data_IF_900121025597
#
_entry.id   IF_900121025597
#
_cell.length_a   1.000
_cell.length_b   1.000
_cell.length_c   1.000
_cell.angle_alpha   90.00
_cell.angle_beta   90.00
_cell.angle_gamma   90.00
#
_symmetry.space_group_name_H-M   'P 1'
#
loop_
_entity.id
_entity.type
_entity.pdbx_description
1 polymer ?
#
# COMPACT_ATOMS: atom_id res chain seq x y z
N UNK A 1 20.69 12.55 -8.10
CA UNK A 1 20.45 11.70 -6.26
C UNK A 1 19.17 11.19 -6.59
N UNK A 2 19.18 9.34 -6.51
CA UNK A 2 18.26 8.59 -6.62
C UNK A 2 17.59 8.49 -5.14
N UNK A 3 16.42 8.33 -5.29
CA UNK A 3 15.37 8.76 -4.38
C UNK A 3 15.29 7.23 -3.75
N UNK A 4 15.53 6.70 -2.61
CA UNK A 4 15.04 5.28 -1.91
C UNK A 4 13.89 4.99 -1.28
N UNK A 5 12.72 4.65 -1.98
CA UNK A 5 11.33 4.07 -1.26
C UNK A 5 11.17 3.41 -0.30
N UNK A 6 11.11 3.14 0.83
CA UNK A 6 10.21 1.97 1.43
C UNK A 6 8.94 2.42 1.57
N UNK A 7 8.00 1.53 1.43
CA UNK A 7 6.99 1.50 1.63
C UNK A 7 5.97 0.22 1.94
N UNK A 8 5.34 0.67 2.88
CA UNK A 8 4.27 -0.42 3.42
C UNK A 8 2.75 -0.04 3.32
N UNK A 9 1.91 -1.16 2.05
CA UNK A 9 0.78 -1.18 2.43
C UNK A 9 0.04 -1.61 3.21
N UNK A 10 -0.59 -1.34 4.21
CA UNK A 10 -1.03 -1.33 5.33
C UNK A 10 -2.47 -1.28 5.35
N UNK A 11 -3.79 -2.20 5.75
CA UNK A 11 -4.61 -2.77 5.26
C UNK A 11 -5.01 -3.59 5.68
N UNK A 12 -6.79 -3.59 6.93
CA UNK A 12 -6.96 -4.80 6.79
C UNK A 12 -7.38 -5.67 6.07
N UNK A 13 -7.55 -7.16 6.29
CA UNK A 13 -7.56 -7.98 5.50
C UNK A 13 -9.61 -8.16 5.12
N UNK A 14 -9.57 -7.96 3.76
CA UNK A 14 -11.15 -8.51 3.44
C UNK A 14 -11.64 -9.52 3.75
N UNK A 15 -10.30 -10.27 2.74
CA UNK A 15 -10.34 -12.21 2.50
C UNK A 15 -10.64 -12.36 4.13
N UNK A 16 -10.42 -11.40 5.27
CA UNK A 16 -11.09 -11.96 6.65
C UNK A 16 -12.37 -11.84 7.13
N UNK A 17 -13.05 -10.95 6.15
CA UNK A 17 -14.60 -10.35 6.10
C UNK A 17 -15.29 -11.29 5.77
N UNK A 18 -15.29 -12.59 4.57
CA UNK A 18 -15.96 -13.43 3.75
C UNK A 18 -16.05 -14.67 4.63
N UNK A 19 -17.43 -15.51 4.25
CA UNK A 19 -17.70 -16.75 4.85
C UNK A 19 -18.17 -16.93 6.41
N UNK A 20 -18.41 -18.08 6.62
CA UNK A 20 -18.57 -18.21 8.24
C UNK A 20 -17.31 -18.06 9.01
N UNK A 21 -17.86 -17.65 10.16
CA UNK A 21 -16.62 -16.75 11.07
C UNK A 21 -16.02 -15.64 10.33
N UNK A 22 -16.26 -14.55 9.91
CA UNK A 22 -16.33 -13.76 9.60
C UNK A 22 -15.74 -12.85 10.52
N UNK A 23 -14.09 -12.34 10.65
CA UNK A 23 -13.52 -11.19 11.73
C UNK A 23 -13.93 -10.46 11.64
N UNK A 24 -13.66 -10.27 13.63
CA UNK A 24 -14.72 -8.72 14.09
C UNK A 24 -13.35 -7.87 14.05
N UNK A 25 -13.67 -6.27 13.60
CA UNK A 25 -12.29 -5.30 13.77
C UNK A 25 -10.90 -5.95 15.02
N UNK A 26 -11.22 -6.46 15.63
CA UNK A 26 -9.99 -6.54 16.79
C UNK A 26 -9.13 -7.93 16.09
N UNK A 27 -10.09 -8.80 16.01
CA UNK A 27 -9.47 -10.20 14.94
C UNK A 27 -8.99 -9.76 13.93
N UNK A 28 -9.48 -8.73 13.08
CA UNK A 28 -8.49 -8.48 11.57
C UNK A 28 -7.50 -7.60 11.91
N UNK A 29 -7.57 -6.24 12.92
CA UNK A 29 -6.42 -5.96 13.05
C UNK A 29 -5.27 -6.68 14.02
N UNK A 30 -5.55 -7.62 14.83
CA UNK A 30 -4.39 -8.53 15.04
C UNK A 30 -3.85 -9.21 14.59
N UNK A 31 -4.87 -9.45 13.04
CA UNK A 31 -4.36 -10.74 12.03
C UNK A 31 -3.64 -9.61 11.11
N UNK A 32 -3.94 -9.16 10.73
CA UNK A 32 -3.35 -7.83 9.45
C UNK A 32 -2.40 -6.62 9.50
N UNK A 33 -2.96 -5.84 10.69
CA UNK A 33 -1.86 -4.68 10.67
C UNK A 33 -0.99 -4.83 12.34
N UNK A 34 -1.21 -5.55 13.08
CA UNK A 34 -0.40 -5.80 14.47
C UNK A 34 0.54 -6.77 14.04
N UNK A 35 -0.25 -8.53 13.39
CA UNK A 35 0.53 -9.54 13.13
C UNK A 35 0.76 -10.13 14.67
N UNK A 36 -0.32 -10.51 15.66
CA UNK A 36 -0.14 -11.07 16.93
C UNK A 36 0.45 -12.34 16.63
N UNK A 37 1.65 -12.79 17.00
CA UNK A 37 1.94 -14.04 17.00
C UNK A 37 2.73 -14.43 18.58
N UNK A 38 2.54 -15.74 18.69
CA UNK A 38 3.20 -16.48 20.26
C UNK A 38 4.61 -15.21 20.48
N UNK A 39 4.93 -15.08 19.31
CA UNK A 39 6.31 -14.30 19.46
C UNK A 39 6.61 -13.00 19.37
N UNK A 40 5.17 -12.65 19.88
CA UNK A 40 4.93 -10.80 19.99
C UNK A 40 4.33 -10.12 18.53
N UNK A 41 4.25 -8.82 18.49
CA UNK A 41 3.51 -8.18 17.30
C UNK A 41 4.97 -8.23 16.14
N UNK A 42 4.35 -8.56 15.00
CA UNK A 42 5.21 -8.70 14.11
C UNK A 42 4.92 -7.86 12.64
N UNK A 43 3.67 -6.74 12.98
CA UNK A 43 3.45 -6.05 11.73
C UNK A 43 3.82 -4.47 12.03
N UNK A 44 2.81 -3.36 12.11
CA UNK A 44 3.63 -2.36 11.76
C UNK A 44 4.60 -2.02 13.31
N UNK A 45 3.93 -2.20 14.35
CA UNK A 45 4.41 -2.28 15.96
C UNK A 45 6.22 -2.70 15.57
N UNK A 46 5.98 -3.40 14.81
CA UNK A 46 7.70 -4.34 14.50
C UNK A 46 8.47 -3.66 13.26
N UNK A 47 7.55 -3.09 12.91
CA UNK A 47 8.21 -2.11 11.66
C UNK A 47 8.62 -1.11 12.15
N UNK A 48 8.03 -0.31 12.89
CA UNK A 48 8.32 1.38 13.29
C UNK A 48 9.36 0.92 14.47
N UNK A 49 9.37 0.21 15.29
CA UNK A 49 10.87 -0.41 15.80
C UNK A 49 11.87 -0.28 15.56
N UNK A 50 12.12 -0.59 14.17
CA UNK A 50 13.12 -0.96 13.48
C UNK A 50 13.09 0.17 12.73
N UNK A 51 12.14 1.19 12.04
CA UNK A 51 12.63 2.44 11.33
C UNK A 51 13.71 3.36 12.36
N UNK A 52 12.60 3.08 14.06
CA UNK A 52 13.34 3.79 14.71
C UNK A 52 14.41 3.59 14.61
N UNK A 53 14.82 2.49 15.07
CA UNK A 53 16.31 1.71 15.86
C UNK A 53 17.03 2.37 14.64
N UNK A 54 17.15 2.21 13.16
CA UNK A 54 17.93 2.43 12.58
C UNK A 54 17.96 3.71 11.82
N UNK A 55 16.98 4.70 12.28
CA UNK A 55 16.65 6.05 11.68
C UNK A 55 16.40 6.30 10.31
N UNK A 56 15.43 5.61 9.75
CA UNK A 56 14.62 4.92 8.69
C UNK A 56 13.53 5.46 8.46
N UNK A 57 13.24 6.84 7.34
CA UNK A 57 11.59 7.17 7.29
C UNK A 57 11.05 6.15 6.24
N UNK A 58 9.69 5.73 6.29
CA UNK A 58 9.55 5.08 5.66
C UNK A 58 7.67 5.98 4.97
N UNK A 59 7.27 5.39 4.25
CA UNK A 59 5.71 5.44 3.81
C UNK A 59 4.84 4.94 3.82
N UNK A 60 3.83 4.81 4.46
CA UNK A 60 2.56 4.15 4.66
C UNK A 60 1.61 4.44 3.89
N UNK A 61 1.14 3.42 2.93
CA UNK A 61 -0.08 3.58 2.76
C UNK A 61 -1.05 2.77 3.00
N UNK A 62 -2.16 3.42 3.34
CA UNK A 62 -2.67 3.42 4.21
C UNK A 62 -4.48 3.13 3.96
N UNK A 63 -4.69 2.31 4.19
CA UNK A 63 -6.68 2.26 3.57
C UNK A 63 -7.50 2.20 4.03
N UNK A 64 -8.39 3.71 3.98
CA UNK A 64 -9.37 4.07 4.72
C UNK A 64 -10.91 3.29 4.88
N UNK A 65 -10.80 2.82 3.33
CA UNK A 65 -12.25 1.75 3.04
C UNK A 65 -12.95 0.89 4.39
N UNK A 66 -11.94 0.21 4.75
CA UNK A 66 -12.50 -0.37 6.14
C UNK A 66 -13.74 0.46 7.28
N UNK A 67 -13.17 1.62 7.52
CA UNK A 67 -14.54 2.31 8.03
C UNK A 67 -15.73 2.82 7.55
N UNK A 68 -15.93 2.44 5.99
CA UNK A 68 -17.03 1.96 5.61
C UNK A 68 -18.11 0.82 6.53
N UNK A 69 -17.02 -0.20 7.24
CA UNK A 69 -17.26 -1.49 8.14
C UNK A 69 -17.19 -0.71 9.56
N UNK A 70 -16.65 -0.44 9.71
CA UNK A 70 -16.00 -0.36 10.95
C UNK A 70 -16.09 1.59 11.94
N UNK A 71 -16.58 1.94 11.00
CA UNK A 71 -16.19 3.84 11.24
C UNK A 71 -14.77 4.07 11.05
N UNK A 72 -14.69 5.37 11.55
CA UNK A 72 -13.15 6.02 11.64
C UNK A 72 -12.16 5.47 12.66
N UNK A 73 -12.58 5.04 13.91
CA UNK A 73 -11.87 4.55 15.17
C UNK A 73 -11.01 3.63 13.91
N UNK A 74 -11.50 2.32 13.23
CA UNK A 74 -10.68 1.26 12.63
C UNK A 74 -9.13 1.94 11.97
N UNK A 75 -9.31 3.20 11.62
CA UNK A 75 -8.52 4.07 10.49
C UNK A 75 -7.73 4.92 11.67
N UNK A 76 -7.85 5.36 13.10
CA UNK A 76 -7.44 6.17 13.77
C UNK A 76 -6.45 5.03 14.75
N UNK A 77 -6.86 4.18 14.56
CA UNK A 77 -5.77 2.60 15.49
C UNK A 77 -5.05 2.45 13.85
N UNK A 78 -4.71 2.72 13.07
CA UNK A 78 -3.84 2.39 12.24
C UNK A 78 -2.86 3.65 11.90
N UNK A 79 -3.04 5.37 11.68
CA UNK A 79 -2.99 6.02 11.27
C UNK A 79 -2.22 6.36 13.29
N UNK A 80 -2.66 7.05 14.09
CA UNK A 80 -2.15 7.37 14.95
C UNK A 80 -0.84 6.49 15.51
N UNK A 81 -0.32 5.42 15.52
CA UNK A 81 0.80 4.79 16.17
C UNK A 81 2.01 5.08 14.48
N UNK A 82 1.87 5.03 13.56
CA UNK A 82 2.55 6.01 12.20
C UNK A 82 2.81 7.03 12.50
N UNK A 83 1.79 7.82 13.01
CA UNK A 83 2.31 9.53 13.37
C UNK A 83 3.06 9.73 13.87
N UNK A 84 2.75 9.22 15.50
CA UNK A 84 3.30 9.16 16.68
C UNK A 84 5.09 9.14 16.73
N UNK A 85 5.59 7.80 15.75
CA UNK A 85 6.72 7.12 15.08
C UNK A 85 7.09 7.58 14.16
N UNK A 86 7.03 9.53 13.45
CA UNK A 86 6.78 10.19 12.89
C UNK A 86 7.28 9.46 11.24
N UNK A 87 6.91 9.02 10.99
CA UNK A 87 6.14 7.99 9.66
C UNK A 87 5.14 8.96 8.52
N UNK A 88 5.21 8.85 7.26
CA UNK A 88 5.06 9.43 6.60
C UNK A 88 3.53 8.68 6.07
N UNK A 89 2.10 9.09 6.42
CA UNK A 89 1.21 8.53 5.75
C UNK A 89 0.69 8.95 4.52
N UNK A 90 0.09 8.10 3.71
CA UNK A 90 -0.36 7.99 2.27
C UNK A 90 -1.28 7.15 2.26
N UNK A 91 -2.27 7.55 0.54
CA UNK A 91 -3.78 7.05 0.28
C UNK A 91 -3.39 5.66 -0.24
N UNK A 92 -4.20 4.93 0.51
CA UNK A 92 -3.96 3.49 -0.36
C UNK A 92 -5.53 2.97 -0.37
N UNK A 93 -5.97 2.17 -1.28
CA UNK A 93 -7.55 2.49 -1.27
C UNK A 93 -8.23 0.57 -2.27
N UNK A 94 -8.63 -0.05 -1.01
CA UNK A 94 -8.97 -1.14 -1.74
C UNK A 94 -10.73 -1.16 -1.79
N UNK A 95 -10.91 -1.60 -2.98
CA UNK A 95 -12.54 -1.11 -3.29
C UNK A 95 -13.54 -2.13 -3.02
N UNK A 96 -12.56 -3.85 -2.62
CA UNK A 96 -13.55 -4.83 -2.34
C UNK A 96 -14.12 -4.37 -0.73
N UNK A 97 -14.13 -3.51 0.14
CA UNK A 97 -14.87 -3.07 1.39
C UNK A 97 -15.74 -2.50 0.66
N UNK A 98 -16.38 -2.13 -0.58
CA UNK A 98 -17.83 -1.62 -0.81
C UNK A 98 -18.42 -2.43 -1.19
N UNK A 99 -18.18 -3.69 -1.40
CA UNK A 99 -19.21 -4.91 -1.67
C UNK A 99 -19.50 -5.50 -0.31
N UNK A 100 -18.10 -5.63 1.10
CA UNK A 100 -18.02 -5.88 2.52
C UNK A 100 -19.57 -4.82 2.60
N UNK A 101 -19.38 -3.85 2.81
CA UNK A 101 -20.08 -2.63 3.72
C UNK A 101 -21.35 -2.90 3.12
N UNK A 102 -21.97 -3.52 1.86
CA UNK A 102 -22.90 -3.62 0.85
C UNK A 102 -24.08 -2.75 1.02
N UNK A 103 -25.24 -2.05 1.06
CA UNK A 103 -26.35 -1.43 1.23
C UNK A 103 -25.77 0.12 2.50
N UNK A 104 -24.77 -0.98 3.09
CA UNK A 104 -24.15 -0.34 4.56
C UNK A 104 -23.67 0.76 5.05
N UNK A 105 -22.89 1.50 2.88
CA UNK A 105 -23.10 2.51 2.70
C UNK A 105 -24.27 3.38 2.98
N UNK A 106 -24.79 3.34 4.15
CA UNK A 106 -26.03 4.50 4.35
C UNK A 106 -26.89 5.22 3.24
N UNK A 107 -28.37 5.64 2.79
CA UNK A 107 -28.90 6.65 2.10
C UNK A 107 -28.53 7.52 2.56
N UNK A 108 -27.66 8.33 2.65
CA UNK A 108 -26.49 9.68 2.97
C UNK A 108 -25.53 9.18 2.53
N UNK A 109 -24.33 8.71 2.20
CA UNK A 109 -23.50 8.59 2.29
C UNK A 109 -22.64 8.35 0.91
N UNK A 110 -21.72 9.41 0.44
CA UNK A 110 -21.55 9.84 -0.93
C UNK A 110 -21.27 8.69 -2.05
N UNK A 111 -20.88 7.38 -1.26
CA UNK A 111 -20.59 6.31 -2.02
C UNK A 111 -22.29 5.10 -2.33
N UNK A 112 -23.14 5.73 -1.82
CA UNK A 112 -24.55 4.99 -1.57
C UNK A 112 -25.09 4.48 -3.06
N UNK A 113 -24.46 5.15 -3.86
CA UNK A 113 -24.66 5.06 -5.66
C UNK A 113 -23.58 4.55 -6.31
N UNK A 114 -22.01 4.39 -5.76
CA UNK A 114 -21.10 4.12 -6.48
C UNK A 114 -21.34 2.11 -6.49
N UNK A 115 -20.93 1.52 -7.64
CA UNK A 115 -21.23 -0.23 -7.84
C UNK A 115 -20.03 -0.74 -7.06
N UNK A 116 -20.24 -2.18 -7.64
CA UNK A 116 -18.99 -3.20 -7.04
C UNK A 116 -18.07 -3.48 -8.13
N UNK A 117 -16.78 -3.52 -7.54
CA UNK A 117 -15.22 -3.69 -8.51
C UNK A 117 -14.16 -4.18 -7.23
N UNK A 118 -13.33 -4.79 -7.91
CA UNK A 118 -12.13 -5.26 -7.03
C UNK A 118 -11.02 -4.41 -7.15
N UNK A 119 -10.93 -3.67 -8.07
CA UNK A 119 -9.87 -2.64 -8.58
C UNK A 119 -10.56 -1.24 -9.04
N UNK A 120 -9.67 -0.31 -8.00
CA UNK A 120 -10.40 1.50 -8.75
C UNK A 120 -10.67 1.56 -10.31
N UNK A 121 -9.88 0.66 -11.15
CA UNK A 121 -9.78 0.48 -12.34
C UNK A 121 -11.23 0.25 -12.85
N UNK A 122 -11.96 -0.36 -11.97
CA UNK A 122 -13.41 -1.20 -12.41
C UNK A 122 -14.68 -0.02 -12.48
N UNK A 123 -14.18 0.94 -11.58
CA UNK A 123 -15.40 1.90 -11.68
C UNK A 123 -15.30 2.77 -13.02
N UNK A 124 -16.17 3.91 -12.89
CA UNK A 124 -16.27 4.97 -13.90
C UNK A 124 -15.33 6.06 -13.64
N UNK A 125 -14.78 7.05 -14.51
CA UNK A 125 -14.19 8.11 -13.83
C UNK A 125 -14.84 8.89 -12.43
N UNK A 126 -16.37 9.04 -12.96
CA UNK A 126 -16.89 10.31 -11.36
C UNK A 126 -17.06 9.32 -10.72
N UNK A 127 -16.90 7.77 -10.43
CA UNK A 127 -17.43 6.79 -9.37
C UNK A 127 -15.63 6.69 -8.82
N UNK A 128 -14.52 6.93 -9.52
CA UNK A 128 -13.25 7.05 -8.71
C UNK A 128 -13.00 8.18 -7.85
N UNK A 129 -13.52 9.29 -8.54
CA UNK A 129 -13.01 10.24 -7.70
C UNK A 129 -14.12 10.33 -6.98
N UNK A 130 -15.43 10.12 -6.63
CA UNK A 130 -16.04 9.95 -5.27
C UNK A 130 -15.45 9.11 -4.57
N UNK A 131 -14.85 7.59 -4.73
CA UNK A 131 -14.43 6.39 -3.95
C UNK A 131 -13.26 7.45 -3.28
N UNK A 132 -12.28 7.62 -4.22
CA UNK A 132 -10.99 8.54 -3.78
C UNK A 132 -10.80 9.67 -3.35
N UNK A 133 -11.95 10.83 -3.51
CA UNK A 133 -12.19 11.80 -2.73
C UNK A 133 -12.46 11.01 -1.34
N UNK A 134 -13.96 10.61 -1.04
CA UNK A 134 -14.28 9.76 0.43
C UNK A 134 -13.08 9.21 0.80
N UNK A 135 -12.03 8.52 0.55
CA UNK A 135 -10.88 7.75 0.96
C UNK A 135 -9.97 8.86 1.54
N UNK A 136 -10.11 9.57 0.59
CA UNK A 136 -8.79 10.85 1.05
C UNK A 136 -9.64 11.36 2.40
N UNK A 137 -10.75 11.60 2.17
CA UNK A 137 -11.22 12.88 3.54
C UNK A 137 -11.21 11.72 5.03
N UNK A 138 -11.65 10.78 4.89
CA UNK A 138 -11.88 9.53 5.97
C UNK A 138 -10.30 9.30 6.51
N UNK A 139 -9.31 9.26 5.47
CA UNK A 139 -7.96 9.40 6.23
C UNK A 139 -7.37 10.23 7.03
N UNK A 140 -7.95 11.96 6.13
CA UNK A 140 -7.84 12.90 7.02
C UNK A 140 -8.54 12.83 8.58
N UNK A 141 -9.51 13.07 8.48
CA UNK A 141 -10.67 12.54 9.25
C UNK A 141 -9.95 11.60 10.58
N UNK A 142 -9.24 10.68 10.90
CA UNK A 142 -8.82 9.71 10.91
C UNK A 142 -7.29 10.24 11.67
N UNK A 143 -6.89 11.53 11.00
CA UNK A 143 -5.92 12.53 11.74
C UNK A 143 -4.79 12.24 10.75
N UNK A 144 -4.65 11.70 9.56
CA UNK A 144 -3.29 12.08 8.86
C UNK A 144 -3.39 13.26 8.03
N UNK A 145 -2.16 14.01 8.35
CA UNK A 145 -1.82 15.21 7.01
C UNK A 145 -2.78 14.70 5.68
N UNK A 146 -3.12 15.98 5.22
CA UNK A 146 -3.67 15.52 3.62
C UNK A 146 -2.69 14.74 2.91
N UNK A 147 -2.99 13.51 2.57
CA UNK A 147 -1.96 12.82 1.18
C UNK A 147 -1.41 13.58 0.36
N UNK A 148 -0.53 13.24 -0.37
CA UNK A 148 -0.12 13.87 -1.16
C UNK A 148 0.16 12.98 -2.70
N UNK A 149 -0.08 11.59 -2.02
CA UNK A 149 0.00 10.33 -2.79
C UNK A 149 -0.25 9.38 -3.09
N UNK A 150 -0.89 8.34 -3.68
CA UNK A 150 -1.52 7.12 -3.74
C UNK A 150 -1.24 6.07 -4.57
N UNK A 151 -1.70 4.54 -3.93
CA UNK A 151 -1.17 3.74 -4.32
C UNK A 151 -3.03 2.39 -4.26
N UNK A 152 -3.21 2.02 -5.52
CA UNK A 152 -4.19 1.45 -5.77
C UNK A 152 -4.00 0.15 -5.10
N UNK A 153 -4.69 -0.64 -4.73
CA UNK A 153 -5.16 -2.04 -4.02
C UNK A 153 -4.80 -2.80 -5.18
N UNK A 154 -4.20 -3.99 -4.93
CA UNK A 154 -4.11 -4.93 -6.32
C UNK A 154 -3.15 -4.39 -6.96
N UNK A 155 -2.45 -3.09 -7.52
CA UNK A 155 -2.42 -1.86 -7.99
C UNK A 155 -2.64 -1.71 -9.52
N UNK A 156 -4.03 -1.73 -8.87
CA UNK A 156 -5.21 -2.22 -10.05
C UNK A 156 -6.23 -0.71 -10.31
N UNK A 157 -4.92 0.45 -11.15
CA UNK A 157 -5.58 1.94 -11.45
C UNK A 157 -5.48 1.53 -12.90
N UNK A 158 -6.21 2.56 -13.30
CA UNK A 158 -6.06 3.10 -15.36
C UNK A 158 -5.38 4.21 -15.23
N UNK A 159 -5.66 4.88 -16.80
CA UNK A 159 -5.38 6.39 -16.75
C UNK A 159 -6.49 7.52 -16.08
N UNK A 160 -7.76 6.70 -15.92
CA UNK A 160 -9.11 7.39 -15.35
C UNK A 160 -8.42 7.51 -14.12
N UNK A 161 -7.75 6.86 -13.68
CA UNK A 161 -7.66 6.94 -11.57
C UNK A 161 -6.25 7.86 -11.79
N UNK A 162 -5.66 8.09 -12.69
CA UNK A 162 -4.76 9.72 -12.95
C UNK A 162 -5.34 10.26 -12.77
N UNK A 163 -6.41 10.91 -13.96
CA UNK A 163 -6.93 11.95 -13.90
C UNK A 163 -7.84 12.16 -12.18
N UNK A 164 -7.97 10.96 -11.64
CA UNK A 164 -9.04 11.04 -10.48
C UNK A 164 -8.36 12.02 -10.16
N UNK A 165 -6.79 11.01 -9.35
CA UNK A 165 -6.27 11.63 -8.47
C UNK A 165 -5.67 13.35 -8.99
N UNK A 166 -5.36 13.53 -9.96
CA UNK A 166 -5.06 15.38 -10.16
C UNK A 166 -6.27 15.87 -9.85
N UNK A 167 -7.42 15.33 -10.15
CA UNK A 167 -9.12 16.50 -9.84
C UNK A 167 -9.40 16.29 -8.25
N UNK A 168 -8.57 15.47 -7.54
CA UNK A 168 -9.10 15.51 -6.15
C UNK A 168 -7.91 16.40 -5.53
N UNK A 169 -6.66 16.77 -6.12
CA UNK A 169 -5.66 17.21 -5.76
C UNK A 169 -4.08 16.85 -5.15
N UNK A 170 -4.69 15.09 -5.80
CA UNK A 170 -3.68 14.23 -5.53
C UNK A 170 -1.93 14.53 -6.39
N UNK A 171 -0.77 14.40 -6.31
CA UNK A 171 0.26 15.03 -6.92
C UNK A 171 0.92 13.75 -7.62
N UNK A 172 1.02 12.48 -6.69
CA UNK A 172 1.65 11.49 -6.86
C UNK A 172 0.90 9.93 -7.09
N UNK A 173 1.33 8.67 -7.92
CA UNK A 173 0.94 7.57 -7.57
C UNK A 173 2.30 6.72 -7.71
N UNK A 174 2.01 5.16 -7.04
CA UNK A 174 3.04 4.67 -7.35
C UNK A 174 2.19 3.47 -7.71
N UNK A 175 1.51 2.98 -8.23
CA UNK A 175 0.51 1.65 -9.22
C UNK A 175 1.36 1.12 -9.66
N UNK A 176 2.22 2.18 -10.63
CA UNK A 176 2.65 0.90 -12.01
C UNK A 176 3.69 0.37 -11.35
N UNK A 177 3.69 -0.82 -11.67
CA UNK A 177 4.54 -1.81 -11.59
C UNK A 177 5.39 -2.76 -12.36
N UNK A 178 6.35 -2.59 -13.30
CA UNK A 178 6.93 -2.97 -13.99
C UNK A 178 6.82 -4.51 -14.24
N UNK A 179 7.43 -5.20 -13.15
CA UNK A 179 7.64 -6.44 -12.55
C UNK A 179 6.43 -7.21 -12.89
N UNK A 180 4.97 -6.38 -12.62
CA UNK A 180 4.02 -7.08 -12.87
C UNK A 180 3.07 -6.53 -14.26
N UNK A 181 2.75 -6.97 -15.84
CA UNK A 181 2.51 -6.74 -16.17
C UNK A 181 1.01 -6.88 -16.26
N UNK A 182 0.28 -6.09 -16.33
CA UNK A 182 -1.58 -6.25 -16.50
C UNK A 182 -2.55 -6.42 -15.08
N UNK A 183 -1.55 -5.77 -13.88
CA UNK A 183 -1.67 -5.78 -12.76
C UNK A 183 -2.50 -4.23 -12.73
N UNK A 184 -1.67 -3.03 -12.99
CA UNK A 184 -2.74 -1.90 -13.59
C UNK A 184 -2.81 -2.30 -15.08
N UNK A 185 -4.03 -0.94 -15.60
CA UNK A 185 -4.44 -0.68 -17.23
C UNK A 185 -4.08 0.39 -17.14
N UNK A 186 -2.51 1.17 -16.72
CA UNK A 186 -2.27 2.39 -17.36
C UNK A 186 -1.74 2.14 -18.72
N UNK A 187 -1.96 3.03 -19.19
CA UNK A 187 -0.89 3.14 -20.42
C UNK A 187 0.61 3.27 -20.48
N UNK A 188 1.26 2.63 -19.72
CA UNK A 188 2.67 2.37 -19.27
C UNK A 188 3.27 0.90 -19.49
N UNK A 189 4.41 1.01 -20.31
CA UNK A 189 5.21 -0.36 -20.24
C UNK A 189 5.85 -0.59 -19.29
N UNK A 190 6.11 -1.59 -19.42
CA UNK A 190 7.53 -2.40 -18.58
C UNK A 190 8.91 -1.81 -18.84
N UNK A 191 9.13 -0.87 -19.42
CA UNK A 191 10.05 -0.38 -19.57
C UNK A 191 10.22 1.34 -19.07
N UNK A 192 9.11 1.87 -18.51
CA UNK A 192 8.65 3.07 -17.34
C UNK A 192 9.17 2.72 -15.76
N UNK A 193 10.21 3.16 -15.67
CA UNK A 193 11.00 2.53 -14.55
C UNK A 193 11.12 3.88 -13.38
N UNK A 194 11.49 5.19 -13.85
CA UNK A 194 11.40 6.29 -13.35
C UNK A 194 10.18 6.81 -13.30
N UNK A 195 10.36 7.83 -12.25
CA UNK A 195 9.25 8.99 -12.55
C UNK A 195 8.96 9.86 -13.76
N UNK A 196 7.70 9.97 -13.59
CA UNK A 196 7.51 10.66 -14.85
C UNK A 196 5.54 11.75 -14.59
N UNK A 197 5.62 12.57 -15.63
CA UNK A 197 4.52 12.43 -16.11
C UNK A 197 3.81 12.46 -16.41
N UNK A 198 2.19 11.84 -16.16
CA UNK A 198 1.78 10.57 -16.92
C UNK A 198 0.04 11.62 -16.35
N UNK A 199 -0.90 11.48 -16.74
CA UNK A 199 -2.33 12.04 -16.88
C UNK A 199 -2.57 12.89 -16.10
N UNK A 200 -1.60 14.31 -15.82
CA UNK A 200 -1.79 14.73 -14.42
C UNK A 200 -0.87 14.85 -13.10
N UNK A 201 -0.67 13.87 -13.10
CA UNK A 201 0.33 13.03 -11.96
C UNK A 201 1.17 12.64 -11.69
N UNK A 202 2.46 12.62 -11.07
CA UNK A 202 3.84 12.24 -11.10
C UNK A 202 3.62 10.85 -11.14
N UNK A 203 3.58 9.84 -11.55
CA UNK A 203 3.55 8.03 -11.52
C UNK A 203 4.99 7.94 -10.80
N UNK A 204 5.22 7.33 -10.03
CA UNK A 204 6.54 6.89 -9.27
C UNK A 204 6.96 5.17 -9.52
N UNK A 205 6.88 4.61 -10.22
CA UNK A 205 6.82 3.45 -10.32
C UNK A 205 7.62 2.62 -9.75
N UNK A 206 7.04 1.27 -8.95
CA UNK A 206 7.61 0.36 -8.67
C UNK A 206 8.59 -0.27 -9.26
N UNK A 207 9.67 -0.35 -8.02
CA UNK A 207 10.78 -0.57 -8.15
C UNK A 207 10.89 -2.52 -8.85
N UNK A 208 12.33 -2.62 -9.70
CA UNK A 208 11.91 -4.08 -10.16
C UNK A 208 13.41 -4.29 -10.80
N UNK A 209 13.48 -5.73 -10.92
CA UNK A 209 14.88 -6.19 -11.29
C UNK A 209 14.80 -7.04 -12.24
N UNK A 210 15.77 -7.22 -13.28
CA UNK A 210 15.94 -8.12 -13.70
C UNK A 210 15.82 -9.89 -13.39
N UNK A 211 14.93 -10.87 -14.20
CA UNK A 211 15.28 -12.05 -13.52
C UNK A 211 16.22 -12.78 -14.85
N UNK A 212 16.18 -13.90 -13.99
CA UNK A 212 17.25 -15.20 -14.77
C UNK A 212 16.08 -15.72 -15.60
N UNK A 213 16.82 -16.20 -16.84
CA UNK A 213 15.56 -16.40 -18.10
C UNK A 213 14.97 -15.15 -18.46
N UNK A 214 14.79 -13.91 -18.56
CA UNK A 214 14.02 -13.04 -19.19
C UNK A 214 12.67 -12.37 -18.05
N UNK A 215 12.08 -10.89 -18.30
CA UNK A 215 11.47 -10.44 -17.59
C UNK A 215 11.83 -9.52 -16.24
N UNK A 216 11.14 -9.18 -15.22
CA UNK A 216 11.55 -8.71 -13.77
C UNK A 216 10.65 -9.16 -12.69
N UNK A 217 11.27 -9.25 -11.47
CA UNK A 217 11.07 -9.19 -10.15
C UNK A 217 10.72 -8.51 -9.45
N UNK A 218 9.27 -8.14 -9.09
CA UNK A 218 8.74 -7.23 -8.31
C UNK A 218 10.17 -6.93 -7.00
N UNK A 219 9.90 -5.90 -6.57
CA UNK A 219 11.16 -5.43 -5.72
C UNK A 219 10.22 -5.11 -4.06
N UNK A 220 9.74 -6.13 -3.79
CA UNK A 220 8.84 -6.88 -2.61
C UNK A 220 9.65 -7.24 -1.66
N UNK A 221 9.89 -7.73 -0.69
CA UNK A 221 10.41 -8.07 0.81
C UNK A 221 10.04 -9.47 0.60
N UNK A 222 9.22 -9.68 0.33
CA UNK A 222 9.07 -11.40 -0.11
C UNK A 222 9.35 -11.97 -1.19
N UNK A 223 9.65 -11.02 -1.90
CA UNK A 223 10.01 -11.57 -3.34
C UNK A 223 11.72 -11.80 -3.96
N UNK A 224 12.07 -10.80 -3.06
CA UNK A 224 13.74 -11.03 -3.35
C UNK A 224 14.81 -10.76 -1.83
N UNK A 225 15.49 -11.70 -2.18
CA UNK A 225 16.99 -11.61 -1.19
C UNK A 225 17.46 -10.13 -0.86
N UNK A 226 17.96 -10.08 0.47
CA UNK A 226 18.79 -8.70 0.93
C UNK A 226 19.83 -8.71 0.08
N UNK A 227 20.77 -9.53 -0.52
CA UNK A 227 21.74 -9.38 -1.64
C UNK A 227 20.97 -8.62 -2.73
N UNK A 228 20.00 -9.10 -3.00
CA UNK A 228 19.39 -8.54 -4.78
C UNK A 228 18.38 -7.28 -4.16
N UNK A 229 18.11 -6.89 -3.28
CA UNK A 229 17.78 -5.26 -2.75
C UNK A 229 18.71 -4.37 -2.61
N UNK A 230 19.54 -4.60 -1.73
CA UNK A 230 20.82 -4.09 -1.52
C UNK A 230 21.47 -3.57 -3.28
N UNK A 231 21.90 -4.59 -3.87
CA UNK A 231 22.48 -4.52 -5.58
C UNK A 231 21.46 -3.98 -6.34
N UNK A 232 20.08 -4.06 -6.05
CA UNK A 232 19.07 -2.94 -6.90
C UNK A 232 19.38 -1.42 -6.46
N UNK A 233 19.71 -0.92 -5.38
CA UNK A 233 19.51 -0.18 -4.77
C UNK A 233 20.79 0.72 -5.14
N UNK A 234 21.91 0.15 -4.83
CA UNK A 234 23.12 0.32 -5.51
C UNK A 234 23.34 0.34 -6.94
N UNK A 235 22.53 -0.26 -7.60
CA UNK A 235 22.39 -0.18 -8.97
C UNK A 235 21.42 1.17 -9.56
N UNK A 236 20.62 1.25 -9.01
CA UNK A 236 19.87 2.12 -9.52
C UNK A 236 20.33 3.93 -9.52
N UNK A 237 21.09 3.44 -8.24
CA UNK A 237 22.57 5.00 -7.65
C UNK A 237 23.41 4.92 -8.75
N UNK A 238 24.03 3.68 -9.07
CA UNK A 238 25.00 4.31 -9.85
C UNK A 238 24.81 4.69 -11.29
N UNK A 239 23.39 4.27 -11.79
CA UNK A 239 22.71 4.58 -13.29
C UNK A 239 21.93 5.86 -12.83
N UNK A 240 21.87 6.30 -11.57
CA UNK A 240 21.42 7.74 -11.69
C UNK A 240 19.57 8.03 -11.26
N UNK A 241 19.19 6.78 -11.49
CA UNK A 241 17.65 6.87 -11.42
C UNK A 241 16.90 8.04 -10.79
N UNK A 242 16.02 8.37 -10.80
CA UNK A 242 14.92 9.47 -9.99
C UNK A 242 14.80 8.84 -9.05
N UNK A 243 14.36 7.41 -8.85
CA UNK A 243 14.18 6.69 -7.54
C UNK A 243 13.86 5.28 -7.56
N UNK A 244 14.15 4.03 -6.83
CA UNK A 244 13.84 3.35 -6.21
C UNK A 244 12.72 2.65 -5.63
N UNK A 245 11.64 2.22 -5.94
CA UNK A 245 10.64 1.88 -4.55
C UNK A 245 10.81 0.69 -4.56
N UNK A 246 10.91 0.12 -2.88
CA UNK A 246 10.52 -1.06 -2.34
C UNK A 246 9.17 -1.19 -1.31
N UNK A 247 8.35 -2.07 -1.65
CA UNK A 247 7.29 -2.73 -1.48
C UNK A 247 7.00 -3.74 -0.23
N UNK A 248 6.55 -3.55 1.13
CA UNK A 248 6.09 -4.47 1.41
C UNK A 248 4.92 -4.18 2.33
N UNK A 249 4.26 -5.81 3.01
CA UNK A 249 2.85 -5.12 3.33
C UNK A 249 3.12 -5.06 5.28
N UNK A 250 1.94 -4.79 6.25
CA UNK A 250 2.00 -4.97 7.22
C UNK A 250 2.05 -6.39 7.15
N UNK A 251 2.01 -7.31 6.74
CA UNK A 251 1.34 -8.49 7.32
C UNK A 251 2.68 -9.62 6.59
N UNK A 252 3.15 -9.14 6.12
CA UNK A 252 4.75 -10.01 5.56
C UNK A 252 5.34 -10.44 6.20
N UNK A 253 5.71 -10.21 7.27
CA UNK A 253 6.47 -10.71 8.55
C UNK A 253 6.67 -11.90 9.12
N UNK A 254 5.41 -12.28 8.46
CA UNK A 254 4.57 -13.40 9.42
C UNK A 254 4.09 -14.56 8.25
N UNK A 255 3.43 -15.77 8.80
CA UNK A 255 3.05 -16.63 8.12
C UNK A 255 1.57 -16.81 8.34
N UNK A 256 0.97 -16.57 7.33
CA UNK A 256 -0.55 -15.92 7.82
C UNK A 256 -1.27 -17.06 8.18
N UNK A 257 -0.96 -18.12 7.38
CA UNK A 257 -2.22 -19.62 7.63
C UNK A 257 -1.42 -20.32 9.06
N UNK A 258 -0.47 -20.06 10.15
CA UNK A 258 0.21 -20.30 10.80
C UNK A 258 0.14 -19.47 12.19
N UNK A 259 0.10 -18.35 11.48
CA UNK A 259 -0.36 -16.96 12.61
C UNK A 259 1.48 -17.23 12.98
N UNK A 260 2.46 -17.27 13.03
CA UNK A 260 3.88 -17.30 13.28
C UNK A 260 4.80 -16.31 12.38
N UNK A 261 6.01 -16.06 12.98
CA UNK A 261 7.17 -15.26 12.44
C UNK A 261 7.61 -15.80 10.93
N UNK A 262 7.35 -15.25 10.08
CA UNK A 262 8.39 -15.64 9.09
C UNK A 262 10.02 -15.09 8.95
N UNK A 263 11.17 -16.25 9.99
CA UNK A 263 12.30 -15.67 10.37
C UNK A 263 12.97 -15.30 9.37
N UNK A 264 12.70 -16.03 8.26
CA UNK A 264 13.86 -15.23 6.93
C UNK A 264 13.30 -14.10 6.41
N UNK A 265 12.03 -13.97 5.97
CA UNK A 265 11.96 -12.28 5.67
C UNK A 265 11.73 -11.27 7.15
N UNK A 266 12.07 -11.64 7.72
CA UNK A 266 12.22 -10.58 9.12
C UNK A 266 13.30 -10.46 9.28
N UNK A 267 14.74 -11.51 9.47
CA UNK A 267 16.00 -11.30 9.18
C UNK A 267 16.13 -10.26 7.62
N UNK A 268 15.47 -10.47 7.00
CA UNK A 268 15.92 -9.82 5.36
C UNK A 268 15.57 -8.20 5.89
N UNK A 269 14.04 -8.17 6.39
CA UNK A 269 13.65 -6.68 6.55
C UNK A 269 14.65 -5.95 7.52
N UNK A 270 15.22 -6.48 8.72
CA UNK A 270 15.58 -5.73 9.48
C UNK A 270 17.45 -5.63 8.95
N UNK A 271 17.77 -6.49 8.07
CA UNK A 271 19.01 -6.23 7.18
C UNK A 271 19.29 -5.57 6.52
N UNK A 272 17.77 -4.73 5.53
CA UNK A 272 17.38 -4.37 4.86
C UNK A 272 17.54 -2.56 5.73
N UNK A 273 16.72 -2.50 6.48
CA UNK A 273 16.86 -0.89 7.62
C UNK A 273 18.13 -0.84 7.76
N UNK A 274 19.23 -1.98 7.96
CA UNK A 274 20.58 -1.32 8.56
C UNK A 274 21.47 -1.23 7.57
N UNK A 275 21.08 -1.68 6.33
CA UNK A 275 21.63 -1.28 5.24
C UNK A 275 21.51 -0.14 4.67
N UNK A 276 20.74 0.73 4.97
CA UNK A 276 20.00 2.32 4.49
C UNK A 276 20.57 2.77 5.38
#
# INVERSE_FOLDING_TARGET
>A
MTRVYITIDTEYSSGLMTGPGAADRAENYARSIACLTPEGPAGITHKLKLFEQYGVRAVFFVDPMPALQWGIAAIEDVVGPILEAGQDVQLHCHTEWLEIAGAGAGAGSPLARVGTGRNIADFAFEEQCAILSWARDTLVAAGAPPPVAFRAGNYGADDDTLRALATIGLGYDTSHCPALPGASRLSLGSEHRDPLLHEGVIEVPVGSIAALGGGQRHAQITALSLAEMTGAIRHACRCGRGSFTLVTHSFELINRRRLAVNKIVRRRFGGLCRAL
#
